data_IF_578569482649
#
_entry.id   IF_578569482649
#
_cell.length_a   1.000
_cell.length_b   1.000
_cell.length_c   1.000
_cell.angle_alpha   90.00
_cell.angle_beta   90.00
_cell.angle_gamma   90.00
#
_symmetry.space_group_name_H-M   'P 1'
#
loop_
_entity.id
_entity.type
_entity.pdbx_description
1 polymer ?
#
# COMPACT_ATOMS: atom_id res chain seq x y z
N UNK A 1 -6.89 18.44 0.82
CA UNK A 1 -6.09 18.62 1.71
C UNK A 1 -6.48 17.22 2.29
N UNK A 2 -5.26 16.54 1.53
CA UNK A 2 -5.62 14.69 2.51
C UNK A 2 -4.71 14.90 3.80
N UNK A 3 -5.64 15.02 4.51
CA UNK A 3 -4.76 14.35 6.39
C UNK A 3 -3.92 13.21 5.91
N UNK A 4 -2.48 13.58 6.15
CA UNK A 4 -1.75 12.43 6.40
C UNK A 4 -2.38 11.53 7.68
N UNK A 5 -2.59 10.39 6.89
CA UNK A 5 -3.20 9.42 7.73
C UNK A 5 -1.83 9.17 8.85
N UNK A 6 -2.00 9.72 9.81
CA UNK A 6 -1.08 9.65 10.87
C UNK A 6 -0.82 8.00 11.28
N UNK A 7 0.19 7.24 10.04
CA UNK A 7 0.78 5.92 10.73
C UNK A 7 1.11 5.70 12.14
N UNK A 8 0.41 6.13 13.21
CA UNK A 8 1.09 5.83 14.40
C UNK A 8 1.21 4.60 14.18
N UNK A 9 2.97 4.27 14.48
CA UNK A 9 3.25 2.68 14.53
C UNK A 9 2.18 1.92 15.58
N UNK A 10 2.09 0.78 15.62
CA UNK A 10 1.13 0.02 16.56
C UNK A 10 2.26 -0.18 17.36
N UNK A 11 2.12 0.80 18.50
CA UNK A 11 2.83 0.42 19.86
C UNK A 11 2.00 -0.81 20.50
N UNK A 12 2.65 -1.79 20.52
CA UNK A 12 2.51 -3.01 21.04
C UNK A 12 3.11 -2.17 22.85
N UNK A 13 2.44 -1.50 23.39
CA UNK A 13 2.84 -1.35 24.37
C UNK A 13 2.89 -2.10 26.19
N UNK A 14 3.62 -3.21 25.93
CA UNK A 14 3.86 -4.12 26.59
C UNK A 14 4.22 -3.41 28.01
N UNK A 15 3.03 -2.68 29.20
CA UNK A 15 3.64 -2.19 30.73
C UNK A 15 3.93 -3.38 31.62
N UNK A 16 4.60 -4.08 31.47
CA UNK A 16 5.48 -4.92 32.45
C UNK A 16 4.46 -4.66 34.11
N UNK A 17 3.81 -5.01 34.54
CA UNK A 17 3.11 -5.06 36.37
C UNK A 17 4.66 -5.12 37.12
N UNK A 18 4.74 -3.97 37.95
CA UNK A 18 5.51 -4.41 38.48
C UNK A 18 4.98 -5.78 40.66
N UNK A 19 4.96 -6.75 39.67
CA UNK A 19 4.49 -7.56 41.17
C UNK A 19 5.61 -7.46 42.21
N UNK A 20 4.98 -6.85 43.36
CA UNK A 20 5.46 -6.76 44.38
C UNK A 20 6.38 -7.60 45.61
N UNK A 21 7.75 -7.29 45.03
CA UNK A 21 8.77 -8.70 45.72
C UNK A 21 8.25 -8.81 47.35
N UNK A 22 7.44 -10.25 47.73
CA UNK A 22 7.60 -10.56 48.92
C UNK A 22 8.29 -12.42 48.96
N UNK A 23 9.40 -12.43 49.51
CA UNK A 23 10.60 -12.94 49.92
C UNK A 23 10.20 -14.34 49.99
N UNK A 24 10.36 -15.44 49.63
CA UNK A 24 10.53 -16.78 49.82
C UNK A 24 11.39 -17.54 49.16
N UNK A 25 12.71 -18.18 49.61
CA UNK A 25 14.01 -19.04 49.24
C UNK A 25 13.16 -20.50 49.89
N UNK A 26 12.83 -21.09 48.39
CA UNK A 26 12.81 -22.01 48.56
C UNK A 26 13.60 -23.20 47.17
N UNK A 27 14.82 -23.67 46.97
CA UNK A 27 15.32 -24.44 46.39
C UNK A 27 15.01 -25.78 46.28
N UNK A 28 14.81 -25.64 44.60
CA UNK A 28 14.31 -27.09 44.35
C UNK A 28 14.86 -27.07 42.40
N UNK A 29 15.52 -28.11 42.17
CA UNK A 29 16.07 -28.16 40.95
C UNK A 29 15.23 -29.60 39.91
N UNK A 30 13.92 -28.02 39.56
CA UNK A 30 13.15 -28.44 38.53
C UNK A 30 13.65 -27.92 37.04
N UNK A 31 13.42 -28.82 36.65
CA UNK A 31 13.95 -28.32 35.04
C UNK A 31 13.02 -27.23 34.29
N UNK A 32 13.56 -26.04 34.35
CA UNK A 32 13.18 -25.02 34.06
C UNK A 32 12.25 -24.70 33.18
N UNK A 33 10.92 -24.74 33.77
CA UNK A 33 9.72 -24.49 32.61
C UNK A 33 9.60 -23.04 32.72
N UNK A 34 9.97 -22.62 31.34
CA UNK A 34 10.07 -21.01 30.95
C UNK A 34 8.27 -20.44 31.10
N UNK A 35 7.84 -19.75 32.50
CA UNK A 35 6.82 -19.91 32.84
C UNK A 35 7.11 -18.19 31.62
N UNK A 36 5.79 -18.72 30.37
CA UNK A 36 5.48 -17.61 29.89
C UNK A 36 5.04 -16.55 30.52
N UNK A 37 5.84 -15.02 30.55
CA UNK A 37 5.26 -14.33 31.21
C UNK A 37 3.91 -13.17 30.70
N UNK A 38 2.92 -13.40 31.36
CA UNK A 38 1.29 -13.77 30.89
C UNK A 38 1.19 -11.66 30.32
N UNK A 39 1.37 -11.27 29.39
CA UNK A 39 1.04 -10.00 29.47
C UNK A 39 0.10 -9.92 28.89
N UNK A 40 0.05 -8.35 29.00
CA UNK A 40 -1.76 -7.82 28.68
C UNK A 40 -1.60 -6.97 27.60
N UNK A 41 -1.66 -7.64 26.54
CA UNK A 41 -2.03 -7.21 25.04
C UNK A 41 -3.24 -6.10 24.93
N UNK A 42 -2.61 -4.96 24.03
CA UNK A 42 -3.33 -3.98 23.87
C UNK A 42 -3.93 -3.66 22.54
N UNK A 43 -5.22 -3.30 22.17
CA UNK A 43 -5.17 -2.96 20.86
C UNK A 43 -6.01 -2.21 20.38
N UNK A 44 -5.48 -0.66 20.22
CA UNK A 44 -6.68 0.60 20.38
C UNK A 44 -7.68 0.33 19.37
N UNK A 45 -8.94 0.53 19.36
CA UNK A 45 -9.54 0.69 18.46
C UNK A 45 -9.97 1.90 17.53
N UNK A 46 -9.96 1.57 16.09
CA UNK A 46 -9.39 3.17 15.27
C UNK A 46 -10.84 3.79 14.79
N UNK A 47 -10.77 4.77 14.66
CA UNK A 47 -11.78 5.72 14.21
C UNK A 47 -12.38 4.99 12.50
N UNK A 48 -12.56 3.59 12.47
CA UNK A 48 -13.45 3.08 11.69
C UNK A 48 -14.72 2.52 11.43
N UNK A 49 -15.43 2.35 10.43
CA UNK A 49 -16.72 1.55 10.57
C UNK A 49 -16.89 0.23 11.12
N UNK A 50 -15.36 -0.17 10.98
CA UNK A 50 -15.31 -1.54 11.36
C UNK A 50 -15.59 -1.50 12.74
N UNK A 51 -14.28 -0.80 13.31
CA UNK A 51 -14.52 -1.09 15.13
C UNK A 51 -15.18 -0.07 15.28
N UNK A 52 -16.02 0.68 14.79
CA UNK A 52 -17.31 1.22 15.65
C UNK A 52 -18.25 -0.14 16.05
N UNK A 53 -18.70 -1.05 14.53
CA UNK A 53 -19.54 -1.78 14.53
C UNK A 53 -18.66 -3.13 16.14
N UNK A 54 -17.69 -3.51 16.16
CA UNK A 54 -17.06 -3.87 17.80
C UNK A 54 -17.51 -3.54 18.72
N UNK A 55 -17.19 -1.79 18.65
CA UNK A 55 -17.85 -1.04 20.30
C UNK A 55 -18.93 -1.48 20.81
N UNK A 56 -20.01 -1.21 19.51
CA UNK A 56 -21.79 -1.25 19.81
C UNK A 56 -21.61 -3.14 19.64
N UNK A 57 -21.45 -3.94 19.20
CA UNK A 57 -21.73 -4.90 19.69
C UNK A 57 -20.91 -6.11 20.98
N UNK A 58 -20.09 -4.98 21.66
CA UNK A 58 -19.70 -5.05 22.87
C UNK A 58 -20.19 -4.80 23.89
N UNK A 59 -20.86 -3.03 23.80
CA UNK A 59 -21.61 -2.43 24.18
C UNK A 59 -22.88 -3.06 24.52
N UNK A 60 -23.76 -3.81 23.61
CA UNK A 60 -24.86 -4.68 23.39
C UNK A 60 -24.51 -5.41 24.43
N UNK A 61 -24.08 -5.91 24.45
CA UNK A 61 -23.69 -7.30 25.16
C UNK A 61 -23.43 -7.25 26.55
N UNK A 62 -23.27 -6.06 26.95
CA UNK A 62 -22.43 -5.82 28.21
C UNK A 62 -23.33 -5.60 29.44
N UNK A 63 -24.09 -6.29 29.99
CA UNK A 63 -25.43 -6.16 31.23
C UNK A 63 -25.32 -4.94 31.78
N UNK A 64 -24.06 -4.40 32.23
CA UNK A 64 -24.19 -3.35 33.07
C UNK A 64 -24.06 -2.05 32.29
N UNK A 65 -23.40 -2.39 31.01
CA UNK A 65 -23.98 -0.77 29.96
C UNK A 65 -25.52 -0.87 30.25
N UNK A 66 -26.30 -2.08 29.95
CA UNK A 66 -27.62 -1.99 29.42
C UNK A 66 -28.54 -1.50 30.39
N UNK A 67 -27.69 -1.97 31.57
CA UNK A 67 -28.50 -1.56 33.10
C UNK A 67 -28.28 0.07 33.24
N UNK A 68 -27.00 0.36 33.12
CA UNK A 68 -26.72 2.52 33.58
C UNK A 68 -27.47 3.00 32.03
N UNK A 69 -27.12 2.67 30.71
CA UNK A 69 -28.21 3.32 29.62
C UNK A 69 -29.22 3.22 29.43
N UNK A 70 -29.76 1.94 29.54
CA UNK A 70 -31.26 1.75 29.32
C UNK A 70 -31.25 0.50 28.01
N UNK A 71 -31.91 -0.40 27.51
CA UNK A 71 -32.24 -1.52 26.24
C UNK A 71 -32.18 -0.48 25.20
N UNK A 72 -33.21 0.41 25.28
CA UNK A 72 -33.31 1.22 23.80
C UNK A 72 -32.28 2.04 23.02
N UNK A 73 -31.31 2.18 24.17
CA UNK A 73 -30.17 3.19 23.61
C UNK A 73 -29.23 2.17 23.31
N UNK A 74 -28.97 1.31 24.08
CA UNK A 74 -28.05 0.00 23.04
C UNK A 74 -28.36 -0.51 21.68
N UNK A 75 -29.54 -0.65 21.94
CA UNK A 75 -29.87 -0.92 20.74
C UNK A 75 -29.87 -0.04 19.42
N UNK A 76 -30.27 1.27 19.70
CA UNK A 76 -29.89 2.68 18.87
C UNK A 76 -28.61 2.62 18.51
N UNK A 77 -27.48 2.05 19.49
CA UNK A 77 -26.01 2.10 19.46
C UNK A 77 -25.55 0.73 18.47
N UNK A 78 -26.32 0.01 18.76
CA UNK A 78 -26.19 -1.48 17.62
C UNK A 78 -26.04 -1.48 16.34
N UNK A 79 -27.63 -0.57 15.99
CA UNK A 79 -28.18 -0.12 15.06
C UNK A 79 -27.34 0.42 14.23
N UNK A 80 -26.54 1.51 14.77
CA UNK A 80 -25.91 2.33 14.02
C UNK A 80 -24.86 1.98 13.92
N UNK A 81 -23.86 1.76 14.62
CA UNK A 81 -22.81 0.81 14.32
C UNK A 81 -22.30 -0.52 13.33
N UNK A 82 -23.59 -1.25 13.64
CA UNK A 82 -23.54 -2.47 12.42
C UNK A 82 -23.94 -1.84 11.27
N UNK A 83 -24.87 -0.73 11.00
CA UNK A 83 -24.79 -0.04 10.24
C UNK A 83 -24.10 0.60 9.42
N UNK A 84 -23.19 1.41 10.12
CA UNK A 84 -22.15 2.03 9.82
C UNK A 84 -21.45 0.84 8.61
N UNK A 85 -21.07 -0.22 9.32
CA UNK A 85 -20.16 -1.46 8.88
C UNK A 85 -20.68 -1.95 7.69
N UNK A 86 -21.76 -2.32 7.86
CA UNK A 86 -22.28 -2.74 6.60
C UNK A 86 -22.44 -1.86 5.29
N UNK A 87 -22.67 -0.75 5.71
CA UNK A 87 -22.69 0.48 4.40
C UNK A 87 -21.04 0.22 3.87
N UNK A 88 -20.57 0.73 4.65
CA UNK A 88 -18.91 0.91 4.47
C UNK A 88 -18.21 -0.56 3.90
N UNK A 89 -18.41 -1.84 4.19
CA UNK A 89 -18.18 -3.14 4.14
C UNK A 89 -18.70 -3.56 2.52
N UNK A 90 -20.43 -2.89 2.25
CA UNK A 90 -20.87 -2.89 1.06
C UNK A 90 -20.16 -2.01 -0.06
N UNK A 91 -20.10 -0.60 0.04
CA UNK A 91 -19.37 0.12 -0.40
C UNK A 91 -18.04 -0.25 -1.11
N UNK A 92 -17.00 -0.55 -0.43
CA UNK A 92 -15.84 -1.30 -0.40
C UNK A 92 -15.85 -2.58 -1.80
N UNK A 93 -16.70 -2.93 -0.94
CA UNK A 93 -17.14 -4.44 -1.31
C UNK A 93 -17.24 -4.52 -3.03
N UNK A 94 -18.19 -3.85 -3.06
CA UNK A 94 -18.69 -3.04 -4.72
C UNK A 94 -17.44 -2.79 -5.76
N UNK A 95 -16.55 -1.68 -4.98
CA UNK A 95 -15.32 -1.19 -5.77
C UNK A 95 -14.26 -2.48 -5.70
N UNK A 96 -14.11 -3.16 -4.97
CA UNK A 96 -13.59 -4.09 -5.01
C UNK A 96 -13.72 -5.21 -6.38
N UNK A 97 -15.11 -5.19 -6.00
CA UNK A 97 -15.20 -6.29 -7.18
C UNK A 97 -14.68 -6.11 -8.80
N UNK A 98 -15.62 -4.22 -8.83
CA UNK A 98 -15.24 -3.37 -9.92
C UNK A 98 -14.04 -3.53 -10.36
N UNK A 99 -12.90 -3.07 -9.42
CA UNK A 99 -11.56 -3.27 -9.94
C UNK A 99 -11.76 -4.83 -10.92
N UNK A 100 -11.69 -5.58 -9.54
CA UNK A 100 -11.79 -6.87 -9.86
C UNK A 100 -12.05 -7.34 -11.63
N UNK A 101 -13.19 -7.29 -11.80
CA UNK A 101 -13.99 -7.47 -12.84
C UNK A 101 -13.71 -6.83 -14.18
N UNK A 102 -13.91 -5.78 -13.73
CA UNK A 102 -13.57 -4.61 -14.81
C UNK A 102 -12.35 -4.29 -15.77
N UNK A 103 -11.20 -3.90 -14.37
CA UNK A 103 -10.23 -3.04 -14.49
C UNK A 103 -9.05 -4.42 -14.36
N UNK A 104 -9.34 -5.39 -13.59
CA UNK A 104 -8.20 -6.34 -13.67
C UNK A 104 -8.49 -7.58 -15.05
N UNK A 105 -9.23 -7.89 -15.13
CA UNK A 105 -9.66 -8.60 -16.40
C UNK A 105 -9.01 -7.95 -17.92
N UNK A 106 -10.01 -6.66 -18.14
CA UNK A 106 -9.43 -5.88 -18.94
C UNK A 106 -8.33 -6.07 -19.79
N UNK A 107 -7.56 -6.08 -18.69
CA UNK A 107 -6.17 -5.72 -18.82
C UNK A 107 -5.13 -7.08 -18.71
N UNK A 108 -5.81 -8.05 -18.17
CA UNK A 108 -5.50 -9.58 -18.22
C UNK A 108 -5.60 -10.08 -19.62
N UNK A 109 -6.51 -9.77 -20.72
CA UNK A 109 -7.13 -10.52 -21.59
C UNK A 109 -6.02 -9.91 -22.89
N UNK A 110 -5.36 -9.56 -23.23
CA UNK A 110 -4.07 -9.19 -24.02
C UNK A 110 -2.89 -10.40 -23.85
N UNK A 111 -2.96 -11.11 -22.69
CA UNK A 111 -1.81 -11.41 -22.14
C UNK A 111 -2.21 -12.75 -21.86
N UNK A 112 -3.56 -13.41 -21.72
CA UNK A 112 -4.40 -14.55 -21.41
C UNK A 112 -4.53 -14.75 -22.87
N UNK A 113 -4.94 -14.48 -24.00
CA UNK A 113 -5.36 -15.20 -25.02
C UNK A 113 -4.29 -15.67 -26.17
N UNK A 114 -2.80 -15.24 -25.67
CA UNK A 114 -1.92 -16.12 -26.66
C UNK A 114 -0.82 -15.90 -25.42
N UNK A 115 -0.63 -17.22 -25.06
CA UNK A 115 0.45 -17.85 -24.19
C UNK A 115 1.69 -16.79 -24.15
N UNK A 116 1.81 -15.93 -22.93
CA UNK A 116 2.88 -15.05 -22.85
C UNK A 116 4.13 -15.60 -23.26
N UNK A 117 4.60 -17.31 -22.92
CA UNK A 117 5.38 -17.33 -23.50
C UNK A 117 5.52 -17.93 -24.91
N UNK A 118 4.61 -18.39 -26.04
CA UNK A 118 5.21 -18.28 -26.86
C UNK A 118 5.44 -16.98 -28.02
N UNK A 119 4.19 -15.83 -27.04
CA UNK A 119 5.23 -14.63 -27.64
C UNK A 119 6.46 -13.91 -27.39
N UNK A 120 7.12 -14.05 -26.20
CA UNK A 120 8.64 -14.40 -25.66
C UNK A 120 9.33 -15.05 -26.75
N UNK A 121 8.48 -16.27 -27.09
CA UNK A 121 9.62 -16.94 -28.30
C UNK A 121 9.64 -16.62 -29.48
N UNK A 122 8.44 -15.80 -30.40
CA UNK A 122 7.88 -15.40 -31.19
C UNK A 122 8.94 -13.97 -31.54
N UNK A 123 9.09 -13.22 -30.46
CA UNK A 123 9.88 -11.95 -30.20
C UNK A 123 11.47 -12.48 -30.33
N UNK A 124 12.21 -13.45 -29.65
CA UNK A 124 13.15 -14.02 -29.64
C UNK A 124 13.92 -14.42 -30.59
N UNK A 125 13.10 -15.21 -31.51
CA UNK A 125 12.95 -15.58 -32.64
C UNK A 125 13.70 -14.22 -33.34
N UNK A 126 12.53 -13.55 -34.06
CA UNK A 126 13.05 -12.69 -34.61
C UNK A 126 14.33 -12.04 -34.20
N UNK A 127 14.31 -11.63 -33.33
CA UNK A 127 16.10 -11.03 -33.07
C UNK A 127 17.23 -12.08 -33.22
N UNK A 128 16.93 -12.89 -33.51
CA UNK A 128 17.95 -13.92 -33.39
C UNK A 128 17.71 -13.63 -35.18
N UNK A 129 17.10 -14.10 -35.69
CA UNK A 129 16.97 -13.53 -37.01
C UNK A 129 17.69 -12.59 -37.67
N UNK A 130 17.62 -11.27 -36.46
CA UNK A 130 17.57 -9.99 -37.25
C UNK A 130 16.39 -9.52 -38.41
N UNK A 131 15.38 -10.54 -37.98
CA UNK A 131 14.01 -9.53 -38.67
C UNK A 131 13.22 -8.92 -38.02
N UNK A 132 12.84 -7.59 -38.12
CA UNK A 132 11.60 -7.22 -37.78
C UNK A 132 10.22 -7.97 -37.73
N UNK A 133 9.52 -8.50 -37.08
CA UNK A 133 8.04 -8.36 -36.70
C UNK A 133 7.35 -7.49 -38.00
N UNK A 134 6.39 -7.75 -38.88
CA UNK A 134 5.67 -6.75 -39.13
C UNK A 134 4.52 -6.05 -38.37
N UNK A 135 4.38 -5.28 -38.38
CA UNK A 135 3.71 -3.93 -37.94
C UNK A 135 1.95 -4.28 -37.71
N UNK A 136 1.32 -5.37 -38.23
CA UNK A 136 0.29 -5.98 -38.63
C UNK A 136 0.27 -7.04 -37.25
N UNK A 137 1.36 -7.62 -36.87
CA UNK A 137 1.12 -8.49 -35.85
C UNK A 137 0.90 -8.07 -34.40
N UNK A 138 0.07 -8.48 -34.02
CA UNK A 138 -0.72 -8.47 -33.05
C UNK A 138 0.71 -8.67 -31.44
N UNK A 139 1.76 -9.45 -31.53
CA UNK A 139 2.52 -9.51 -30.72
C UNK A 139 3.26 -8.29 -30.55
N UNK A 140 3.68 -7.95 -31.96
CA UNK A 140 4.66 -6.68 -32.34
C UNK A 140 3.90 -4.71 -31.49
N UNK A 141 2.19 -5.19 -32.04
CA UNK A 141 1.87 -4.21 -31.78
C UNK A 141 1.59 -3.85 -29.92
N UNK A 142 1.45 -5.43 -29.71
CA UNK A 142 1.36 -5.42 -27.90
C UNK A 142 2.74 -4.75 -27.35
N UNK A 143 3.60 -5.72 -27.85
CA UNK A 143 5.14 -5.56 -27.46
C UNK A 143 5.10 -3.43 -27.05
N UNK A 144 4.91 -3.09 -28.77
CA UNK A 144 5.09 -1.52 -28.47
C UNK A 144 4.41 -0.53 -27.90
N UNK A 145 3.17 -1.02 -27.34
CA UNK A 145 2.07 -0.54 -26.27
C UNK A 145 2.79 -0.72 -24.72
N UNK A 146 3.81 -1.86 -24.50
CA UNK A 146 4.25 -2.02 -23.13
C UNK A 146 5.75 -0.78 -22.97
N UNK A 147 5.40 0.25 -21.95
CA UNK A 147 6.18 0.95 -21.53
C UNK A 147 7.11 0.64 -20.40
N UNK A 148 6.67 -0.99 -19.87
CA UNK A 148 7.04 -1.10 -18.75
C UNK A 148 8.82 -1.28 -18.51
N UNK A 149 9.22 -0.99 -17.09
CA UNK A 149 10.71 -0.73 -17.24
C UNK A 149 11.07 -2.66 -16.21
N UNK A 150 11.88 -3.27 -16.68
CA UNK A 150 12.39 -4.65 -16.53
C UNK A 150 12.23 -4.14 -14.88
N UNK A 151 12.18 -5.15 -13.80
CA UNK A 151 12.43 -5.36 -12.66
C UNK A 151 11.03 -3.72 -11.67
N UNK A 152 10.91 -2.92 -12.78
CA UNK A 152 10.03 -2.16 -11.95
C UNK A 152 8.63 -2.74 -11.12
N UNK A 153 7.68 -3.51 -11.73
CA UNK A 153 6.43 -4.40 -11.24
C UNK A 153 7.05 -5.11 -10.09
N UNK A 154 8.17 -5.67 -9.95
CA UNK A 154 8.78 -6.30 -8.24
C UNK A 154 8.75 -4.91 -7.04
N UNK A 155 9.19 -3.65 -7.59
CA UNK A 155 9.18 -2.88 -6.44
C UNK A 155 7.87 -2.22 -6.58
N UNK A 156 6.90 -2.42 -7.37
CA UNK A 156 6.11 -1.72 -6.92
C UNK A 156 4.83 -2.82 -6.30
N UNK A 157 4.66 -4.15 -6.47
CA UNK A 157 3.88 -5.17 -5.89
C UNK A 157 5.17 -5.16 -4.53
N UNK A 158 5.99 -5.03 -4.69
CA UNK A 158 6.53 -5.00 -2.85
C UNK A 158 6.17 -3.78 -2.34
N UNK A 159 5.85 -2.28 -2.83
CA UNK A 159 5.34 -0.89 -1.99
C UNK A 159 3.82 -1.26 -1.81
N UNK A 160 3.53 -2.17 -3.06
CA UNK A 160 1.95 -2.18 -2.27
C UNK A 160 1.44 -3.50 -1.58
N UNK A 161 2.10 -4.18 -1.51
CA UNK A 161 2.58 -5.13 -0.19
C UNK A 161 2.69 -4.58 1.06
N UNK A 162 3.88 -3.79 1.34
CA UNK A 162 4.60 -2.66 2.36
C UNK A 162 2.84 -2.10 2.71
N UNK A 163 2.16 -1.56 1.80
CA UNK A 163 1.36 -0.30 2.22
C UNK A 163 -0.10 -1.15 2.21
N UNK A 164 -0.14 -1.96 1.99
CA UNK A 164 -1.54 -2.95 2.22
C UNK A 164 -1.53 -4.13 2.90
N UNK A 165 -0.69 -4.38 3.55
CA UNK A 165 -0.46 -5.52 4.68
C UNK A 165 -0.91 -5.12 6.06
N UNK A 166 -0.31 -3.97 6.45
CA UNK A 166 -0.68 -3.71 8.11
C UNK A 166 -2.24 -3.76 8.42
N UNK A 167 -3.44 -3.58 7.66
CA UNK A 167 -4.42 -3.23 7.94
C UNK A 167 -5.12 -5.15 8.13
N UNK A 168 -4.16 -5.46 7.47
CA UNK A 168 -4.94 -7.07 7.43
C UNK A 168 -4.40 -7.70 8.60
N UNK A 169 -2.73 -7.19 8.63
CA UNK A 169 -2.44 -7.62 10.31
C UNK A 169 -2.85 -7.26 11.30
N UNK A 170 -3.24 -6.24 11.45
CA UNK A 170 -4.11 -5.90 12.32
C UNK A 170 -5.28 -6.42 12.89
N UNK A 171 -6.05 -6.24 11.65
CA UNK A 171 -7.20 -7.34 11.33
C UNK A 171 -6.90 -8.89 12.49
N UNK A 172 -6.06 -9.36 11.54
CA UNK A 172 -5.41 -10.84 12.48
C UNK A 172 -5.42 -10.56 13.50
N UNK A 173 -4.63 -9.47 13.88
CA UNK A 173 -4.15 -9.67 15.63
C UNK A 173 -5.49 -9.37 16.42
N UNK A 174 -6.89 -8.32 15.96
CA UNK A 174 -7.79 -8.04 16.76
C UNK A 174 -8.50 -9.27 16.71
N UNK A 175 -8.43 -10.29 15.86
CA UNK A 175 -9.16 -11.84 15.52
C UNK A 175 -8.55 -12.39 16.47
N UNK A 176 -7.43 -12.89 16.92
CA UNK A 176 -6.54 -13.67 17.51
C UNK A 176 -6.93 -13.01 19.12
N UNK A 177 -6.97 -11.87 19.41
CA UNK A 177 -7.41 -11.14 20.75
C UNK A 177 -8.35 -11.31 20.97
N UNK A 178 -9.58 -11.08 20.35
CA UNK A 178 -11.03 -11.24 20.31
C UNK A 178 -11.57 -13.20 20.67
N UNK A 179 -10.72 -13.78 20.43
CA UNK A 179 -10.64 -15.23 20.43
C UNK A 179 -10.40 -16.01 21.71
N UNK A 180 -8.93 -14.58 22.03
CA UNK A 180 -8.65 -14.94 23.55
C UNK A 180 -9.00 -14.54 24.25
N UNK A 181 -9.83 -13.79 24.32
CA UNK A 181 -10.49 -13.14 25.67
C UNK A 181 -11.67 -14.23 26.11
N UNK A 182 -11.47 -13.75 27.72
CA UNK A 182 -11.83 -14.39 28.57
C UNK A 182 -13.66 -14.49 28.32
N UNK A 183 -14.40 -15.07 29.00
CA UNK A 183 -16.01 -15.10 29.62
C UNK A 183 -16.23 -13.93 30.89
N UNK A 184 -16.66 -13.48 30.34
CA UNK A 184 -17.08 -12.56 31.20
C UNK A 184 -17.52 -13.35 32.96
N UNK A 185 -16.74 -12.90 33.94
CA UNK A 185 -17.57 -12.96 35.79
C UNK A 185 -18.06 -12.27 36.18
N UNK A 186 -18.29 -10.88 35.24
CA UNK A 186 -18.57 -9.68 35.84
C UNK A 186 -19.01 -8.33 34.74
N UNK A 187 -18.06 -7.26 34.34
CA UNK A 187 -18.15 -6.61 33.77
C UNK A 187 -17.45 -6.70 32.58
N UNK A 188 -18.44 -6.45 31.35
CA UNK A 188 -16.93 -6.84 29.83
C UNK A 188 -16.49 -5.66 29.28
N UNK A 189 -16.89 -4.32 29.85
CA UNK A 189 -16.38 -3.08 29.46
C UNK A 189 -15.66 -2.55 30.86
N UNK A 190 -14.62 -2.32 31.20
CA UNK A 190 -13.66 -1.44 32.16
C UNK A 190 -14.09 0.29 31.81
N UNK A 191 -14.59 1.17 32.24
CA UNK A 191 -14.37 1.99 32.07
C UNK A 191 -13.46 3.10 33.07
N UNK A 192 -12.22 3.50 32.54
CA UNK A 192 -11.15 4.43 33.07
C UNK A 192 -11.42 5.74 32.92
N UNK A 193 -10.99 7.12 33.37
CA UNK A 193 -11.24 8.17 33.61
C UNK A 193 -10.81 8.63 31.94
N UNK A 194 -9.72 7.97 31.36
CA UNK A 194 -9.98 8.62 30.15
C UNK A 194 -9.63 7.31 28.64
N UNK A 195 -10.01 6.02 29.23
CA UNK A 195 -10.31 4.80 28.14
C UNK A 195 -11.23 4.25 28.84
N UNK A 196 -11.88 3.91 27.49
CA UNK A 196 -12.46 2.35 27.82
C UNK A 196 -11.52 0.84 27.48
N UNK A 197 -12.04 0.12 27.91
CA UNK A 197 -11.12 -1.68 27.88
C UNK A 197 -11.98 -2.40 27.76
N UNK A 198 -11.89 -3.47 26.82
CA UNK A 198 -12.72 -4.60 26.53
C UNK A 198 -12.41 -6.03 26.89
N UNK A 199 -12.33 -6.09 28.24
CA UNK A 199 -10.96 -7.08 29.00
C UNK A 199 -11.89 -8.64 28.82
N UNK A 200 -13.65 -8.66 28.67
CA UNK A 200 -13.70 -9.96 28.65
C UNK A 200 -15.64 -9.71 27.39
N UNK A 201 -15.77 -11.06 26.78
CA UNK A 201 -16.66 -11.40 25.94
C UNK A 201 -17.73 -12.47 26.10
N UNK A 202 -18.82 -12.34 26.08
CA UNK A 202 -19.77 -13.67 25.78
C UNK A 202 -19.44 -14.28 24.77
N UNK A 203 -19.40 -15.73 24.98
CA UNK A 203 -19.45 -16.54 23.48
C UNK A 203 -19.92 -16.21 22.30
N UNK A 204 -21.34 -15.74 22.45
CA UNK A 204 -22.21 -15.83 21.59
C UNK A 204 -21.63 -14.75 21.20
N UNK A 205 -21.44 -13.26 21.39
CA UNK A 205 -20.90 -12.22 20.92
C UNK A 205 -19.46 -12.29 20.47
N UNK A 206 -18.58 -13.46 21.17
CA UNK A 206 -17.40 -13.42 20.15
C UNK A 206 -17.39 -14.28 18.60
N UNK A 207 -18.14 -15.40 18.38
CA UNK A 207 -18.67 -15.86 17.41
C UNK A 207 -18.96 -14.78 16.38
N UNK A 208 -20.30 -14.03 16.85
CA UNK A 208 -20.88 -12.88 16.22
C UNK A 208 -19.82 -12.11 15.33
N UNK A 209 -19.08 -11.44 16.14
CA UNK A 209 -17.39 -10.29 15.85
C UNK A 209 -16.66 -11.00 15.23
N UNK A 210 -16.23 -12.06 15.32
CA UNK A 210 -15.18 -13.09 14.68
C UNK A 210 -16.25 -13.11 13.07
N UNK A 211 -17.17 -13.87 12.90
CA UNK A 211 -17.63 -14.16 11.56
C UNK A 211 -18.69 -13.09 10.83
N UNK A 212 -19.27 -12.30 11.32
CA UNK A 212 -20.15 -10.61 10.90
C UNK A 212 -19.01 -9.14 10.54
N UNK A 213 -18.24 -9.65 11.81
CA UNK A 213 -17.49 -8.12 11.39
C UNK A 213 -15.77 -9.17 10.69
N UNK A 214 -14.85 -9.24 11.34
CA UNK A 214 -13.42 -9.76 11.51
C UNK A 214 -13.32 -10.53 10.14
N UNK A 215 -13.69 -11.64 9.79
CA UNK A 215 -13.62 -12.48 8.64
C UNK A 215 -14.09 -11.65 7.54
N UNK A 216 -15.23 -10.83 7.51
CA UNK A 216 -15.55 -10.10 6.15
C UNK A 216 -14.67 -8.72 6.13
N UNK A 217 -14.20 -8.05 6.83
CA UNK A 217 -12.99 -6.93 7.16
C UNK A 217 -12.02 -7.28 6.33
N UNK A 218 -11.12 -9.11 7.03
CA UNK A 218 -9.79 -9.80 6.48
C UNK A 218 -10.44 -10.49 5.05
N UNK A 219 -11.61 -10.73 4.74
CA UNK A 219 -11.78 -11.13 2.92
C UNK A 219 -11.72 -9.94 2.04
N UNK A 220 -12.04 -8.87 2.33
CA UNK A 220 -12.45 -7.94 2.00
C UNK A 220 -10.85 -6.87 0.88
N UNK A 221 -10.50 -7.09 2.33
CA UNK A 221 -9.04 -6.54 2.69
C UNK A 221 -7.81 -7.42 2.06
N UNK A 222 -8.10 -8.57 1.62
CA UNK A 222 -7.01 -9.51 1.13
C UNK A 222 -7.25 -9.19 -0.22
N UNK A 223 -9.03 -9.46 -0.67
CA UNK A 223 -9.17 -9.30 -2.03
C UNK A 223 -8.91 -7.91 -2.49
N UNK A 224 -8.42 -6.80 -1.93
CA UNK A 224 -8.07 -5.35 -2.47
C UNK A 224 -6.86 -6.15 -2.88
N UNK A 225 -5.92 -6.39 -1.63
CA UNK A 225 -4.21 -6.65 -1.55
C UNK A 225 -4.06 -7.33 -3.60
N UNK A 226 -4.57 -8.60 -3.43
CA UNK A 226 -4.87 -9.38 -4.57
C UNK A 226 -5.07 -8.28 -5.79
N UNK A 227 -6.50 -7.70 -5.67
CA UNK A 227 -6.62 -7.41 -6.59
C UNK A 227 -5.86 -5.72 -7.10
N UNK A 228 -4.75 -5.27 -6.67
CA UNK A 228 -4.27 -4.29 -6.39
C UNK A 228 -2.81 -4.66 -7.23
N UNK A 229 -2.19 -6.04 -6.60
CA UNK A 229 -0.71 -6.99 -7.16
C UNK A 229 -1.58 -7.71 -8.35
N UNK A 230 -2.65 -7.86 -9.22
CA UNK A 230 -2.86 -8.36 -10.35
C UNK A 230 -2.59 -7.17 -10.92
N UNK A 231 -3.62 -5.98 -10.59
CA UNK A 231 -3.50 -4.79 -11.58
C UNK A 231 -2.46 -4.21 -11.55
N UNK A 232 -1.49 -3.79 -10.72
CA UNK A 232 0.01 -3.72 -10.79
C UNK A 232 1.44 -4.53 -12.34
N UNK A 233 0.76 -5.79 -11.97
CA UNK A 233 1.29 -6.89 -13.01
C UNK A 233 0.97 -6.62 -14.25
N UNK A 234 -0.50 -6.13 -14.77
CA UNK A 234 -1.00 -6.25 -16.30
C UNK A 234 -1.21 -4.89 -16.38
N UNK A 235 -0.83 -3.65 -15.53
CA UNK A 235 -0.36 -2.30 -16.00
C UNK A 235 0.73 -2.30 -16.88
N UNK A 236 0.61 -1.81 -18.34
CA UNK A 236 1.80 -1.74 -19.59
C UNK A 236 2.27 -0.23 -19.31
N UNK A 237 2.53 0.68 -18.60
CA UNK A 237 2.81 1.99 -18.57
C UNK A 237 2.53 2.28 -17.25
N UNK A 238 3.87 3.49 -16.59
CA UNK A 238 3.96 3.81 -15.62
C UNK A 238 2.86 4.90 -14.89
N UNK A 239 2.17 5.72 -15.87
CA UNK A 239 1.45 6.48 -15.44
C UNK A 239 0.20 6.24 -14.90
N UNK A 240 -0.64 5.36 -15.78
CA UNK A 240 -1.89 5.06 -15.40
C UNK A 240 -1.71 4.15 -14.20
N UNK A 241 -0.61 3.36 -13.70
CA UNK A 241 -0.48 2.78 -13.05
C UNK A 241 -0.56 3.53 -11.41
N UNK A 242 0.82 4.29 -11.64
CA UNK A 242 0.55 5.16 -9.90
C UNK A 242 -0.68 5.84 -10.03
N UNK A 243 -1.58 6.52 -10.90
CA UNK A 243 -3.04 7.12 -10.82
C UNK A 243 -4.01 5.76 -10.50
N UNK A 244 -4.12 4.94 -10.99
CA UNK A 244 -4.56 3.57 -10.34
C UNK A 244 -4.21 2.64 -9.07
N UNK A 245 -3.17 3.42 -8.88
CA UNK A 245 -2.64 2.75 -7.43
C UNK A 245 -3.08 3.73 -6.36
N UNK A 246 -2.99 5.38 -6.62
CA UNK A 246 -3.58 5.93 -5.49
C UNK A 246 -5.14 5.87 -5.30
N UNK A 247 -5.91 5.50 -6.64
CA UNK A 247 -7.44 4.96 -6.25
C UNK A 247 -7.89 3.53 -5.95
N UNK A 248 -6.90 2.85 -5.74
CA UNK A 248 -6.86 1.64 -4.76
C UNK A 248 -6.85 2.21 -3.53
N UNK A 249 -5.59 3.15 -3.40
CA UNK A 249 -5.17 3.58 -1.69
C UNK A 249 -6.73 3.92 -0.95
N UNK A 250 -7.54 5.01 -2.28
CA UNK A 250 -8.42 5.71 -1.43
C UNK A 250 -9.56 4.62 -0.87
N UNK A 251 -9.80 3.77 -1.89
CA UNK A 251 -11.02 2.51 -1.56
C UNK A 251 -10.44 2.13 -0.01
N UNK A 252 -9.31 1.57 0.13
CA UNK A 252 -9.05 1.41 1.43
C UNK A 252 -9.62 2.21 2.76
N UNK A 253 -9.69 3.61 2.25
CA UNK A 253 -10.18 4.35 3.12
C UNK A 253 -11.77 4.71 3.56
N UNK A 254 -12.62 4.09 2.72
CA UNK A 254 -14.00 4.20 2.60
C UNK A 254 -14.73 3.86 4.09
N UNK A 255 -14.00 2.74 4.92
CA UNK A 255 -14.63 2.33 6.29
C UNK A 255 -14.39 4.01 6.98
N UNK A 256 -13.23 4.73 7.06
CA UNK A 256 -12.79 5.71 7.50
C UNK A 256 -13.74 6.81 7.75
N UNK A 257 -13.66 7.21 5.81
CA UNK A 257 -14.85 8.52 5.42
C UNK A 257 -15.99 8.37 6.04
N UNK A 258 -16.97 6.80 5.35
CA UNK A 258 -18.19 6.50 5.99
C UNK A 258 -18.61 6.70 7.63
N UNK A 259 -17.43 6.16 8.47
CA UNK A 259 -17.34 6.46 9.91
C UNK A 259 -17.72 7.96 10.19
N UNK A 260 -15.90 9.13 9.92
CA UNK A 260 -16.13 10.18 9.70
C UNK A 260 -16.94 11.05 9.64
N UNK A 261 -17.71 10.93 8.70
CA UNK A 261 -18.77 11.55 7.90
C UNK A 261 -20.27 11.08 8.44
N UNK A 262 -20.50 10.09 8.89
CA UNK A 262 -21.99 9.99 9.20
C UNK A 262 -22.26 9.18 10.86
N UNK A 263 -21.30 9.08 11.73
CA UNK A 263 -21.14 9.36 13.32
C UNK A 263 -20.99 9.88 13.74
N UNK A 264 -21.54 10.37 15.35
CA UNK A 264 -21.79 11.24 15.93
C UNK A 264 -20.54 11.59 16.50
N UNK A 265 -19.80 12.78 17.06
CA UNK A 265 -18.61 13.02 17.49
C UNK A 265 -18.02 12.65 18.87
N UNK A 266 -19.24 12.32 19.62
CA UNK A 266 -19.03 11.69 20.66
C UNK A 266 -19.30 10.12 20.50
N UNK A 267 -19.85 9.16 19.42
CA UNK A 267 -19.71 8.25 19.39
C UNK A 267 -17.46 7.99 18.75
N UNK A 268 -17.28 8.70 17.68
CA UNK A 268 -16.12 9.00 17.27
C UNK A 268 -15.13 8.80 18.35
N UNK A 269 -14.67 9.80 19.53
CA UNK A 269 -14.21 10.41 20.92
C UNK A 269 -14.44 8.96 21.53
N UNK A 270 -15.59 8.26 21.52
CA UNK A 270 -15.89 6.87 22.39
C UNK A 270 -14.79 5.51 21.60
N UNK A 271 -15.02 5.90 20.45
CA UNK A 271 -14.08 4.64 19.44
C UNK A 271 -13.21 4.62 19.79
N UNK A 272 -12.27 5.94 19.46
CA UNK A 272 -11.17 6.10 19.15
C UNK A 272 -10.52 6.12 21.19
N UNK A 273 -11.26 6.23 21.98
CA UNK A 273 -10.69 5.85 23.96
C UNK A 273 -10.61 4.18 24.04
N UNK A 274 -11.14 3.37 22.97
CA UNK A 274 -11.65 2.19 23.33
C UNK A 274 -10.34 0.79 22.99
N UNK A 275 -9.89 0.23 23.69
CA UNK A 275 -8.57 -0.68 23.14
C UNK A 275 -9.51 -2.00 23.95
N UNK A 276 -9.45 -3.10 23.06
CA UNK A 276 -9.51 -4.54 23.17
C UNK A 276 -8.37 -4.77 24.22
N UNK A 277 -8.72 -5.41 25.01
CA UNK A 277 -7.40 -6.31 26.11
C UNK A 277 -7.29 -7.39 26.30
N UNK A 278 -6.75 -8.93 26.33
CA UNK A 278 -6.28 -10.00 26.96
C UNK A 278 -5.14 -10.14 26.83
N UNK A 279 -5.04 -10.86 28.09
CA UNK A 279 -3.59 -11.91 28.36
C UNK A 279 -3.54 -13.07 26.89
N UNK A 280 -2.05 -12.83 26.72
CA UNK A 280 -2.08 -13.88 25.91
C UNK A 280 -0.05 -13.61 26.13
N UNK A 281 0.24 -15.26 25.71
CA UNK A 281 1.68 -15.29 25.88
C UNK A 281 3.03 -14.46 25.18
N UNK A 282 3.34 -13.40 26.00
CA UNK A 282 3.77 -12.81 25.40
C UNK A 282 5.44 -13.14 24.35
N UNK A 283 6.34 -12.72 23.05
CA UNK A 283 7.15 -13.20 22.33
C UNK A 283 7.81 -12.08 22.79
N UNK A 284 8.44 -11.60 23.54
CA UNK A 284 9.48 -10.27 23.67
C UNK A 284 10.19 -10.03 22.31
N UNK A 285 10.40 -11.32 21.64
CA UNK A 285 11.44 -10.91 20.42
C UNK A 285 10.72 -10.04 19.11
N UNK A 286 9.12 -10.52 19.31
CA UNK A 286 8.51 -9.37 18.46
C UNK A 286 8.17 -8.10 18.56
N UNK A 287 8.35 -7.64 19.88
CA UNK A 287 8.25 -6.25 19.75
C UNK A 287 9.36 -5.67 19.63
N UNK A 288 10.60 -6.15 19.09
CA UNK A 288 12.16 -5.54 18.61
C UNK A 288 12.40 -5.28 17.11
N UNK A 289 13.68 -4.77 16.86
CA UNK A 289 13.61 -4.87 15.29
C UNK A 289 13.40 -6.31 14.66
N UNK A 290 13.44 -7.23 15.09
CA UNK A 290 12.98 -8.89 14.06
C UNK A 290 11.78 -8.69 13.77
N UNK A 291 10.25 -8.28 13.98
CA UNK A 291 9.08 -7.85 13.45
C UNK A 291 9.05 -7.00 12.23
N UNK A 292 10.06 -5.78 12.24
CA UNK A 292 10.17 -4.79 11.16
C UNK A 292 11.24 -5.83 10.32
N UNK A 293 12.12 -6.31 9.98
CA UNK A 293 13.06 -7.58 9.38
C UNK A 293 11.93 -8.27 8.89
N UNK A 294 11.63 -8.89 9.72
CA UNK A 294 11.15 -10.00 9.52
C UNK A 294 9.73 -9.74 8.33
N UNK A 295 9.19 -8.77 8.62
CA UNK A 295 8.10 -8.21 7.42
C UNK A 295 8.86 -7.80 6.04
N UNK A 296 9.89 -7.44 6.35
CA UNK A 296 10.31 -6.80 5.00
C UNK A 296 11.01 -8.32 4.21
N UNK A 297 11.53 -8.86 4.91
CA UNK A 297 11.49 -10.47 4.46
C UNK A 297 10.55 -11.02 3.69
N UNK A 298 9.30 -11.10 4.56
CA UNK A 298 8.12 -11.47 4.27
C UNK A 298 7.67 -10.91 2.97
N UNK A 299 7.70 -9.54 2.70
CA UNK A 299 7.43 -8.98 1.65
C UNK A 299 7.82 -9.06 0.14
N UNK A 300 9.16 -9.29 0.63
CA UNK A 300 10.31 -9.10 -0.75
C UNK A 300 10.37 -10.29 -1.17
N UNK A 301 10.02 -11.33 -0.53
CA UNK A 301 9.91 -12.76 -0.81
C UNK A 301 8.39 -13.05 -1.59
N UNK A 302 7.52 -12.40 -0.73
CA UNK A 302 6.21 -12.33 -1.50
C UNK A 302 5.98 -11.64 -3.21
N UNK A 303 6.69 -10.77 -3.27
CA UNK A 303 6.47 -9.75 -4.23
C UNK A 303 8.04 -10.67 -5.38
N UNK A 304 8.39 -10.92 -5.05
CA UNK A 304 9.79 -12.03 -5.59
C UNK A 304 8.90 -12.92 -6.25
N UNK A 305 8.15 -13.90 -5.64
CA UNK A 305 7.73 -15.07 -5.70
C UNK A 305 6.04 -14.65 -6.67
N UNK A 306 5.79 -13.95 -6.33
CA UNK A 306 4.67 -13.09 -7.32
C UNK A 306 4.94 -12.86 -8.52
N UNK A 307 5.94 -12.27 -8.28
CA UNK A 307 6.23 -11.48 -10.12
C UNK A 307 7.27 -12.50 -10.90
N UNK A 308 7.84 -13.74 -10.27
CA UNK A 308 9.12 -14.36 -10.92
C UNK A 308 8.97 -15.57 -10.97
N UNK A 309 7.81 -16.15 -10.18
CA UNK A 309 7.35 -17.56 -10.33
C UNK A 309 6.20 -18.06 -10.59
N UNK A 310 4.97 -17.09 -10.15
CA UNK A 310 3.44 -17.46 -10.64
C UNK A 310 3.18 -16.43 -11.92
N UNK A 311 4.25 -14.95 -12.61
CA UNK A 311 3.81 -14.22 -13.20
C UNK A 311 5.22 -14.55 -14.64
N UNK A 312 5.83 -15.67 -14.21
CA UNK A 312 7.06 -15.27 -15.13
C UNK A 312 7.35 -15.55 -16.44
N UNK A 313 6.19 -16.14 -16.93
CA UNK A 313 5.93 -16.12 -18.20
C UNK A 313 5.58 -14.29 -18.83
N UNK A 314 5.06 -13.89 -17.96
CA UNK A 314 4.64 -12.28 -18.67
C UNK A 314 6.48 -11.21 -18.34
N UNK A 315 6.98 -11.62 -17.37
CA UNK A 315 7.61 -11.47 -16.92
C UNK A 315 9.12 -11.26 -18.20
N UNK A 316 8.66 -12.68 -18.61
CA UNK A 316 9.87 -12.91 -19.54
C UNK A 316 8.97 -12.52 -21.04
N UNK A 317 8.08 -12.57 -21.55
CA UNK A 317 7.44 -11.66 -22.74
C UNK A 317 8.01 -10.12 -22.48
N UNK A 318 7.94 -9.85 -21.25
CA UNK A 318 8.16 -7.98 -21.15
C UNK A 318 9.67 -8.17 -21.68
N UNK A 319 10.78 -8.63 -20.99
CA UNK A 319 11.97 -8.89 -21.11
C UNK A 319 12.50 -9.14 -22.55
N UNK A 320 11.90 -10.00 -23.08
CA UNK A 320 12.14 -10.33 -24.47
C UNK A 320 11.66 -9.00 -25.42
N UNK A 321 10.30 -8.43 -24.93
CA UNK A 321 10.02 -7.05 -25.31
C UNK A 321 11.32 -5.83 -25.70
N UNK A 322 11.50 -6.02 -24.15
CA UNK A 322 12.17 -4.45 -23.88
C UNK A 322 13.40 -4.87 -25.15
N UNK A 323 14.40 -5.98 -25.22
CA UNK A 323 15.35 -6.42 -26.12
C UNK A 323 14.62 -6.26 -27.14
N UNK A 324 14.01 -6.55 -28.04
CA UNK A 324 13.20 -6.24 -29.24
C UNK A 324 13.53 -4.64 -29.59
N UNK A 325 12.77 -4.11 -28.81
CA UNK A 325 12.88 -2.68 -28.80
C UNK A 325 14.09 -2.21 -28.69
N UNK A 326 14.91 -2.29 -27.75
CA UNK A 326 16.29 -1.97 -27.66
C UNK A 326 16.80 -2.54 -29.40
N UNK A 327 16.61 -3.67 -30.20
CA UNK A 327 17.47 -3.32 -31.01
C UNK A 327 16.47 -3.13 -32.71
N UNK A 328 15.30 -3.01 -32.68
CA UNK A 328 14.58 -2.81 -33.94
C UNK A 328 14.07 -1.35 -34.04
N UNK A 329 13.80 -0.55 -32.67
CA UNK A 329 12.96 1.01 -32.08
C UNK A 329 13.54 1.69 -31.53
N UNK A 330 14.46 1.74 -30.63
CA UNK A 330 15.86 2.63 -30.42
C UNK A 330 16.90 2.90 -30.37
N UNK A 331 17.17 1.99 -31.72
CA UNK A 331 18.84 2.73 -32.03
C UNK A 331 18.89 4.13 -32.42
N UNK A 332 17.95 4.71 -32.88
CA UNK A 332 18.26 6.22 -32.80
C UNK A 332 17.69 7.45 -31.69
N UNK A 333 17.19 6.81 -30.58
CA UNK A 333 17.00 7.44 -29.42
C UNK A 333 18.08 7.51 -28.54
N UNK A 334 18.32 8.17 -27.91
CA UNK A 334 19.34 8.62 -26.79
C UNK A 334 18.82 8.64 -25.53
N UNK A 335 17.44 8.26 -25.06
CA UNK A 335 16.79 8.49 -23.93
C UNK A 335 17.09 7.25 -23.09
N UNK A 336 17.80 7.43 -22.15
CA UNK A 336 17.98 6.73 -20.63
C UNK A 336 18.64 7.22 -19.67
N UNK A 337 18.19 7.25 -18.23
CA UNK A 337 18.98 7.09 -17.12
C UNK A 337 19.58 6.32 -16.47
N UNK A 338 20.60 6.23 -16.82
CA UNK A 338 21.41 4.90 -15.39
C UNK A 338 21.25 4.86 -14.39
N UNK A 339 20.62 3.92 -13.75
CA UNK A 339 20.17 3.63 -12.36
C UNK A 339 20.98 2.07 -12.07
N UNK A 340 21.33 2.36 -11.34
CA UNK A 340 22.42 0.87 -10.39
C UNK A 340 23.70 0.14 -11.48
N UNK A 341 24.49 1.09 -12.03
CA UNK A 341 25.37 0.41 -12.70
C UNK A 341 25.56 -0.53 -13.51
N UNK A 342 23.90 -0.96 -14.04
CA UNK A 342 23.70 -1.30 -15.33
C UNK A 342 24.20 -0.55 -16.58
N UNK A 343 25.51 -0.04 -17.04
CA UNK A 343 25.85 0.24 -18.18
C UNK A 343 25.41 -0.55 -19.49
N UNK A 344 23.92 -0.35 -20.57
CA UNK A 344 23.60 -0.81 -21.42
C UNK A 344 24.20 0.15 -22.12
N UNK A 345 25.79 0.03 -22.19
CA UNK A 345 26.27 0.74 -23.17
C UNK A 345 28.02 0.62 -22.89
N UNK A 346 28.56 -0.20 -23.92
CA UNK A 346 29.75 -0.58 -23.82
C UNK A 346 30.33 -1.65 -24.72
N UNK A 347 30.15 -0.61 -25.92
CA UNK A 347 30.96 -1.51 -27.73
C UNK A 347 30.17 -0.99 -28.32
N UNK A 348 30.03 0.08 -28.91
CA UNK A 348 29.71 0.27 -30.11
C UNK A 348 30.12 2.09 -30.01
N UNK A 349 31.20 2.41 -29.82
CA UNK A 349 31.62 3.89 -29.78
C UNK A 349 32.89 3.45 -31.01
N UNK A 350 33.25 2.58 -31.99
CA UNK A 350 34.20 1.60 -32.79
C UNK A 350 33.88 2.35 -34.09
N UNK A 351 33.15 2.68 -34.55
CA UNK A 351 32.52 2.67 -36.06
C UNK A 351 31.99 4.33 -36.07
N UNK A 352 32.35 4.88 -35.33
CA UNK A 352 32.02 6.54 -36.10
C UNK A 352 33.37 7.60 -35.77
N UNK A 353 34.34 6.88 -35.23
CA UNK A 353 35.79 7.28 -35.42
C UNK A 353 36.31 7.76 -36.89
N UNK A 354 35.73 6.74 -37.87
CA UNK A 354 36.07 6.96 -38.95
C UNK A 354 35.78 8.22 -40.48
N UNK A 355 34.94 8.75 -40.12
CA UNK A 355 34.38 9.88 -41.20
C UNK A 355 35.29 11.10 -40.40
N UNK A 356 36.67 11.65 -41.30
CA UNK A 356 36.98 13.21 -40.94
C UNK A 356 36.34 13.58 -41.97
N UNK A 357 36.22 14.70 -41.82
CA UNK A 357 35.23 15.83 -42.83
C UNK A 357 33.68 15.70 -43.00
N UNK A 358 32.84 16.04 -41.67
CA UNK A 358 31.75 17.47 -42.49
C UNK A 358 31.51 18.10 -41.07
N UNK A 359 31.62 19.69 -41.29
CA UNK A 359 31.22 20.50 -41.07
C UNK A 359 30.84 21.01 -39.66
N UNK A 360 31.65 21.16 -39.44
CA UNK A 360 31.66 22.46 -37.39
C UNK A 360 30.22 23.41 -38.05
N UNK A 361 29.23 23.18 -38.31
CA UNK A 361 27.98 23.94 -38.53
C UNK A 361 27.29 24.56 -37.71
N UNK A 362 26.33 23.18 -37.27
CA UNK A 362 25.36 23.27 -36.78
C UNK A 362 25.08 22.70 -35.12
N UNK A 363 25.90 22.89 -34.33
CA UNK A 363 25.49 22.84 -33.02
C UNK A 363 25.38 24.26 -32.21
N UNK A 364 26.08 25.45 -32.66
CA UNK A 364 25.40 26.99 -31.94
C UNK A 364 24.11 27.08 -32.45
N UNK A 365 22.54 26.41 -33.28
CA UNK A 365 21.77 26.99 -33.60
C UNK A 365 20.64 26.72 -32.37
N UNK A 366 20.59 25.56 -32.12
CA UNK A 366 19.82 24.91 -30.82
C UNK A 366 19.57 25.98 -29.53
N UNK A 367 20.98 26.06 -29.12
CA UNK A 367 21.01 26.52 -27.87
C UNK A 367 20.70 28.09 -27.85
N UNK A 368 20.81 28.88 -29.08
CA UNK A 368 20.99 30.35 -29.26
C UNK A 368 19.21 30.51 -29.44
N UNK A 369 18.56 30.02 -29.74
CA UNK A 369 16.82 29.93 -29.70
C UNK A 369 16.10 29.57 -28.47
N UNK A 370 16.69 28.95 -27.61
CA UNK A 370 15.81 28.78 -26.19
C UNK A 370 16.08 29.71 -25.35
N UNK A 371 17.65 30.75 -25.67
CA UNK A 371 18.01 31.82 -25.03
C UNK A 371 16.93 33.11 -25.28
N UNK A 372 16.47 33.33 -26.65
CA UNK A 372 15.56 34.12 -26.71
C UNK A 372 14.05 34.18 -26.20
N UNK A 373 13.76 33.95 -25.70
CA UNK A 373 12.04 33.99 -24.53
C UNK A 373 13.05 34.89 -23.56
N UNK A 374 12.47 36.01 -23.23
CA UNK A 374 12.11 37.29 -22.23
C UNK A 374 12.32 36.39 -20.87
N UNK A 375 11.04 35.61 -20.94
CA UNK A 375 10.72 35.35 -19.72
C UNK A 375 11.59 34.66 -19.08
N UNK A 376 11.95 33.36 -19.54
CA UNK A 376 13.56 32.46 -19.26
C UNK A 376 14.45 32.78 -18.63
N UNK A 377 14.97 33.86 -19.00
CA UNK A 377 16.11 34.77 -18.40
C UNK A 377 15.95 35.40 -17.11
N UNK A 378 14.74 35.63 -16.84
CA UNK A 378 14.00 36.44 -15.35
C UNK A 378 14.02 35.63 -14.67
N UNK A 379 13.05 34.29 -14.39
CA UNK A 379 12.94 33.23 -13.59
C UNK A 379 14.09 32.60 -13.56
N UNK A 380 15.18 32.54 -14.34
CA UNK A 380 16.87 32.22 -14.02
C UNK A 380 17.23 33.19 -13.27
N UNK A 381 17.49 34.30 -13.15
CA UNK A 381 17.99 35.01 -12.84
C UNK A 381 17.32 35.49 -10.92
N UNK A 382 16.11 35.18 -10.79
CA UNK A 382 15.83 34.94 -9.70
C UNK A 382 16.19 33.68 -9.07
N UNK A 383 16.24 33.03 -9.70
CA UNK A 383 16.56 31.42 -9.12
C UNK A 383 18.19 31.33 -8.53
N UNK A 384 19.00 31.99 -9.41
CA UNK A 384 20.21 31.82 -9.32
C UNK A 384 20.78 33.28 -8.16
N UNK A 385 19.83 34.18 -8.13
CA UNK A 385 20.55 35.09 -7.06
C UNK A 385 19.79 34.67 -5.73
N UNK A 386 18.76 33.62 -5.09
CA UNK A 386 19.07 33.13 -3.95
C UNK A 386 17.75 33.76 -3.51
N UNK A 387 16.70 34.54 -4.16
CA UNK A 387 15.62 35.36 -2.88
C UNK A 387 14.54 34.45 -3.37
N UNK A 388 13.76 33.93 -2.06
CA UNK A 388 12.45 33.61 -1.83
C UNK A 388 11.71 34.44 -2.14
N UNK A 389 10.99 35.15 -2.92
CA UNK A 389 9.58 35.50 -2.90
C UNK A 389 8.34 34.91 -2.44
N UNK A 390 7.63 35.13 -1.56
CA UNK A 390 6.06 35.24 -1.49
C UNK A 390 4.93 35.03 -2.67
N UNK A 391 5.36 35.28 -3.69
CA UNK A 391 4.68 35.56 -4.50
C UNK A 391 4.48 34.80 -6.31
N UNK A 392 5.57 33.58 -6.08
CA UNK A 392 5.02 32.77 -6.63
C UNK A 392 3.58 31.86 -6.89
N UNK A 393 2.49 31.88 -5.63
CA UNK A 393 1.44 31.58 -5.37
C UNK A 393 0.44 32.09 -6.19
N UNK A 394 0.66 33.27 -6.11
CA UNK A 394 0.12 34.09 -6.83
C UNK A 394 0.25 34.25 -8.37
N UNK A 395 1.44 34.04 -8.70
CA UNK A 395 1.35 33.97 -10.10
C UNK A 395 0.77 32.30 -10.83
N UNK A 396 1.35 31.39 -10.08
CA UNK A 396 0.28 29.91 -10.43
C UNK A 396 -0.98 30.34 -10.51
N UNK A 397 -1.98 30.70 -9.72
CA UNK A 397 -2.93 30.90 -9.89
C UNK A 397 -3.57 32.00 -10.84
N UNK A 398 -2.89 32.84 -11.37
CA UNK A 398 -3.45 33.63 -12.57
C UNK A 398 -3.24 32.50 -14.18
N UNK A 399 -2.25 31.90 -14.48
CA UNK A 399 -2.17 31.19 -15.02
C UNK A 399 -2.82 29.40 -16.03
N UNK A 400 -3.68 29.09 -14.96
CA UNK A 400 -4.41 27.69 -15.27
C UNK A 400 -3.57 27.08 -15.76
N UNK A 401 -2.10 26.70 -15.24
CA UNK A 401 -0.99 25.60 -15.54
C UNK A 401 -1.44 24.26 -14.69
N UNK A 402 -1.31 23.11 -15.50
CA UNK A 402 -1.07 22.11 -15.04
C UNK A 402 -0.30 21.26 -14.14
N UNK A 403 -1.07 21.55 -12.80
CA UNK A 403 -0.37 20.48 -11.87
C UNK A 403 1.01 20.96 -10.89
N UNK A 404 1.05 21.36 -10.33
CA UNK A 404 2.53 22.37 -9.46
C UNK A 404 3.96 21.10 -9.13
N UNK A 405 3.47 19.88 -9.41
CA UNK A 405 4.38 18.24 -8.93
C UNK A 405 5.73 18.48 -10.16
N UNK A 406 5.19 18.92 -11.43
CA UNK A 406 5.76 18.81 -12.65
C UNK A 406 7.06 19.88 -12.49
N UNK A 407 6.70 20.78 -11.72
CA UNK A 407 7.94 21.96 -11.95
C UNK A 407 8.99 21.49 -10.58
N UNK A 408 8.43 21.00 -9.41
CA UNK A 408 9.47 20.69 -8.41
C UNK A 408 10.18 18.98 -8.74
N UNK A 409 9.70 18.62 -9.63
CA UNK A 409 10.18 17.37 -10.47
C UNK A 409 12.04 17.87 -11.53
N UNK A 410 11.38 18.90 -11.89
CA UNK A 410 12.42 19.68 -12.74
C UNK A 410 13.35 20.52 -11.81
N UNK A 411 12.74 20.95 -11.15
CA UNK A 411 13.86 21.66 -9.65
C UNK A 411 14.95 20.86 -8.91
N UNK A 412 14.13 19.81 -8.37
CA UNK A 412 14.91 18.28 -7.64
C UNK A 412 16.14 17.93 -9.13
N UNK A 413 15.91 17.86 -10.11
CA UNK A 413 16.65 16.79 -11.22
C UNK A 413 18.10 18.27 -11.31
N UNK A 414 18.29 19.44 -11.34
CA UNK A 414 18.91 20.37 -11.83
C UNK A 414 19.81 20.85 -10.44
N UNK A 415 19.39 20.27 -9.02
CA UNK A 415 20.58 20.55 -7.83
C UNK A 415 20.29 19.50 -6.91
N UNK A 416 21.51 18.55 -6.79
CA UNK A 416 21.52 17.47 -6.62
C UNK A 416 21.58 17.81 -4.97
#
# INVERSE_FOLDING_TARGET
MASTADMRPLVLSSTPRKVGDNDLESSSDDPAMVELEETNARVRLLQSAYDAGLLAMAQSSDDDYVATFGSNQACGRLMNGLGLFLIAAFLQGVLVALIILFSNERMQDPYEHYRSASMAQLLRQAMATNSSLPDSDPVSKLCLSDHSVPWSQSMLVFLWLCRSSPPIFTSLWSLYLIAYMPRPKGQCIVSGASSAEIVALPLKTKLWMVFAIKIPTIIIETALLIAGMKFLMYCNALGPLIMKALGMAYIKTIPDIVFGGLSSKPFQAEVDKTSLVARVPFLPAWDTWVSGAAKIVLHVSLALWYCRVYHGALQDFRMACFQYKYQFVFPTCHCGLSFFGMRGWGETVGLLAEQPELGVRSRNGALNSLVKQPMLRDVLSLVLLGRTPPDLVEIAALENIAQPWELCMVLLAQNP
#
